data_IF_119246409766
#
_entry.id   IF_119246409766
#
_cell.length_a   1.000
_cell.length_b   1.000
_cell.length_c   1.000
_cell.angle_alpha   90.00
_cell.angle_beta   90.00
_cell.angle_gamma   90.00
#
_symmetry.space_group_name_H-M   'P 1'
#
loop_
_entity.id
_entity.type
_entity.pdbx_description
1 polymer ?
#
# COMPACT_ATOMS: atom_id res chain seq x y z
N UNK A 1 56.56 -11.78 -33.02
CA UNK A 1 55.67 -11.58 -32.88
C UNK A 1 54.52 -12.58 -31.37
N UNK A 2 54.25 -11.40 -30.74
CA UNK A 2 53.35 -11.69 -29.30
C UNK A 2 51.96 -12.61 -29.26
N UNK A 3 52.50 -13.16 -28.28
CA UNK A 3 51.42 -14.26 -27.66
C UNK A 3 51.69 -14.57 -26.62
N UNK A 4 50.80 -14.01 -25.87
CA UNK A 4 50.25 -13.97 -23.82
C UNK A 4 49.58 -13.52 -23.60
N UNK A 5 48.28 -14.69 -23.70
CA UNK A 5 47.21 -14.53 -22.85
C UNK A 5 46.91 -13.48 -21.42
N UNK A 6 45.79 -12.60 -21.90
CA UNK A 6 45.29 -11.81 -20.88
C UNK A 6 44.08 -12.70 -20.67
N UNK A 7 44.44 -13.92 -20.01
CA UNK A 7 43.02 -14.13 -19.16
C UNK A 7 42.15 -13.11 -18.32
N UNK A 8 40.41 -13.02 -18.93
CA UNK A 8 39.48 -12.45 -18.94
C UNK A 8 38.99 -11.54 -17.25
N UNK A 9 39.47 -10.88 -17.05
CA UNK A 9 38.29 -9.73 -15.93
C UNK A 9 37.45 -10.76 -15.89
N UNK A 10 37.04 -11.76 -14.77
CA UNK A 10 35.59 -12.30 -14.80
C UNK A 10 34.82 -11.02 -13.86
N UNK A 11 33.73 -10.51 -15.02
CA UNK A 11 32.64 -10.19 -14.69
C UNK A 11 32.04 -10.81 -13.94
N UNK A 12 32.20 -10.71 -12.36
CA UNK A 12 31.24 -11.39 -11.61
C UNK A 12 30.41 -10.19 -11.86
N UNK A 13 28.86 -10.42 -12.03
CA UNK A 13 28.04 -10.01 -11.64
C UNK A 13 27.85 -9.24 -9.99
N UNK A 14 28.49 -7.95 -9.85
CA UNK A 14 28.23 -7.32 -8.76
C UNK A 14 26.50 -8.03 -8.80
N UNK A 15 26.43 -8.52 -7.64
CA UNK A 15 25.17 -8.56 -6.85
C UNK A 15 24.83 -7.04 -6.09
N UNK A 16 24.88 -5.80 -6.98
CA UNK A 16 24.77 -4.84 -6.40
C UNK A 16 22.92 -4.88 -6.06
N UNK A 17 22.69 -4.65 -4.30
CA UNK A 17 21.51 -4.45 -3.57
C UNK A 17 20.77 -5.42 -4.14
N UNK A 18 20.58 -5.69 -3.04
CA UNK A 18 19.13 -6.87 -2.32
C UNK A 18 17.89 -5.62 -2.80
N UNK A 19 17.47 -5.98 -3.66
CA UNK A 19 16.01 -5.07 -4.38
C UNK A 19 15.28 -4.72 -3.85
N UNK A 20 15.79 -3.05 -3.58
CA UNK A 20 14.47 -2.43 -2.92
C UNK A 20 14.35 -1.35 -4.24
N UNK A 21 13.34 -0.69 -4.24
CA UNK A 21 13.33 -0.28 -5.60
C UNK A 21 14.05 1.42 -4.72
N UNK A 22 14.47 2.78 -5.71
CA UNK A 22 14.79 3.69 -5.32
C UNK A 22 13.74 3.98 -4.26
N UNK A 23 14.28 5.06 -3.88
CA UNK A 23 13.46 5.91 -2.64
C UNK A 23 12.50 6.94 -3.53
N UNK A 24 12.73 7.26 -4.49
CA UNK A 24 12.71 8.18 -4.97
C UNK A 24 10.90 7.25 -5.94
N UNK A 25 10.56 6.21 -5.81
CA UNK A 25 9.93 5.41 -6.39
C UNK A 25 8.95 5.20 -5.51
N UNK A 26 9.64 5.18 -4.33
CA UNK A 26 8.20 4.97 -3.18
C UNK A 26 7.68 6.39 -3.06
N UNK A 27 8.36 7.28 -2.53
CA UNK A 27 7.86 9.10 -3.32
C UNK A 27 6.98 9.21 -3.88
N UNK A 28 7.30 9.27 -5.47
CA UNK A 28 6.16 9.09 -6.56
C UNK A 28 4.94 8.20 -6.24
N UNK A 29 5.17 7.00 -5.98
CA UNK A 29 4.35 6.29 -5.93
C UNK A 29 2.93 6.76 -4.45
N UNK A 30 3.41 7.31 -3.52
CA UNK A 30 2.91 8.04 -2.61
C UNK A 30 2.63 9.14 -2.94
N UNK A 31 2.76 10.10 -3.39
CA UNK A 31 2.46 11.21 -3.83
C UNK A 31 1.08 11.18 -5.02
N UNK A 32 1.50 10.17 -5.79
CA UNK A 32 0.30 9.61 -6.33
C UNK A 32 -1.16 8.96 -5.91
N UNK A 33 -0.48 7.81 -5.47
CA UNK A 33 -1.68 7.72 -4.08
C UNK A 33 -2.88 8.92 -3.89
N UNK A 34 -1.83 9.91 -3.35
CA UNK A 34 -2.75 10.99 -2.18
C UNK A 34 -3.40 11.75 -3.13
N UNK A 35 -3.11 11.76 -4.35
CA UNK A 35 -3.71 12.65 -5.78
C UNK A 35 -4.45 12.37 -6.25
N UNK A 36 -4.38 11.04 -6.55
CA UNK A 36 -5.33 10.23 -7.38
C UNK A 36 -6.79 9.87 -6.27
N UNK A 37 -6.43 9.92 -4.97
CA UNK A 37 -7.57 9.55 -4.11
C UNK A 37 -8.16 10.96 -3.65
N UNK A 38 -7.39 12.09 -3.90
CA UNK A 38 -8.03 13.54 -3.59
C UNK A 38 -7.71 13.79 -2.01
N UNK A 39 -6.27 12.99 -1.66
CA UNK A 39 -6.69 13.37 -0.01
C UNK A 39 -7.51 12.83 0.74
N UNK A 40 -8.05 11.83 0.17
CA UNK A 40 -9.04 11.18 1.26
C UNK A 40 -8.40 9.85 1.59
N UNK A 41 -9.02 9.50 3.08
CA UNK A 41 -9.29 8.30 3.65
C UNK A 41 -10.21 7.11 2.98
N UNK A 42 -9.68 6.46 2.20
CA UNK A 42 -10.08 5.03 1.80
C UNK A 42 -11.38 4.54 2.72
N UNK A 43 -10.85 4.29 3.80
CA UNK A 43 -12.12 3.94 5.04
C UNK A 43 -13.05 4.55 5.10
N UNK A 44 -12.72 5.81 5.76
CA UNK A 44 -13.44 6.97 6.46
C UNK A 44 -14.14 7.56 4.84
N UNK A 45 -13.60 8.31 3.97
CA UNK A 45 -13.56 8.85 3.40
C UNK A 45 -13.54 10.65 3.45
N UNK A 46 -13.18 10.53 4.37
CA UNK A 46 -12.66 12.04 5.46
C UNK A 46 -11.34 12.76 4.37
N UNK A 47 -11.63 14.14 4.08
CA UNK A 47 -10.22 14.61 3.17
C UNK A 47 -9.83 15.79 4.16
N UNK A 48 -8.39 15.57 3.39
CA UNK A 48 -7.42 16.47 4.25
C UNK A 48 -6.76 17.10 3.24
N UNK A 49 -6.14 18.50 3.65
CA UNK A 49 -5.47 19.31 2.92
C UNK A 49 -4.33 18.50 2.64
N UNK A 50 -4.12 19.33 0.92
CA UNK A 50 -2.38 19.09 1.34
C UNK A 50 -1.48 19.51 1.63
N UNK A 51 -0.44 18.75 2.62
CA UNK A 51 0.85 19.15 3.32
C UNK A 51 1.86 19.18 1.96
N UNK A 52 3.08 20.33 2.81
CA UNK A 52 3.88 20.02 1.46
C UNK A 52 5.29 19.51 2.65
N UNK A 53 4.98 18.86 3.19
CA UNK A 53 5.72 17.47 3.56
C UNK A 53 5.90 16.42 2.97
N UNK A 54 7.18 14.98 2.77
CA UNK A 54 6.94 14.62 2.32
C UNK A 54 5.72 13.17 2.07
N UNK A 55 5.45 13.24 3.85
CA UNK A 55 4.58 12.41 4.57
C UNK A 55 3.87 13.11 4.45
N UNK A 56 2.47 12.50 4.37
CA UNK A 56 1.09 13.45 5.27
C UNK A 56 0.85 13.17 6.71
N UNK A 57 0.25 14.42 7.22
CA UNK A 57 0.56 14.04 9.10
C UNK A 57 -0.83 13.01 9.29
N UNK A 58 -1.70 13.50 8.81
CA UNK A 58 -2.94 12.51 8.98
C UNK A 58 -3.20 11.49 8.28
N UNK A 59 -2.24 10.63 6.93
CA UNK A 59 -2.48 10.02 6.42
C UNK A 59 -1.53 8.62 5.95
N UNK A 60 -1.48 7.46 6.47
CA UNK A 60 -1.03 6.87 6.45
C UNK A 60 -1.23 5.55 4.99
N UNK A 61 0.37 5.95 3.78
CA UNK A 61 -0.44 4.82 2.56
C UNK A 61 0.07 3.16 3.04
N UNK A 62 -0.75 2.89 2.87
CA UNK A 62 -1.14 1.55 3.10
C UNK A 62 -1.24 0.10 2.42
N UNK A 63 -0.09 -0.89 2.04
CA UNK A 63 -0.51 -1.45 1.42
C UNK A 63 -1.50 -2.94 1.43
N UNK A 64 -2.01 -3.19 0.40
CA UNK A 64 -3.17 -4.25 0.51
C UNK A 64 -2.59 -5.72 0.23
N UNK A 65 -1.21 -5.60 -0.12
CA UNK A 65 0.10 -7.31 -0.30
C UNK A 65 1.12 -6.18 0.18
N UNK A 66 1.85 -6.52 1.11
CA UNK A 66 2.83 -5.86 1.30
C UNK A 66 4.15 -6.48 0.32
N UNK A 67 5.45 -5.66 0.36
CA UNK A 67 6.61 -5.64 -0.33
C UNK A 67 7.02 -7.03 -0.13
N UNK A 68 7.64 -7.29 1.60
CA UNK A 68 7.77 -8.58 2.15
C UNK A 68 7.11 -9.57 1.73
N UNK A 69 6.12 -9.49 1.32
CA UNK A 69 4.98 -10.78 0.83
C UNK A 69 5.13 -10.86 -0.84
N UNK A 70 6.30 -9.86 -1.44
CA UNK A 70 5.68 -10.12 -3.16
C UNK A 70 4.69 -8.50 -3.87
N UNK A 71 4.41 -7.59 -3.07
CA UNK A 71 2.90 -7.09 -3.53
C UNK A 71 4.10 -6.02 -4.48
N UNK A 72 3.14 -5.54 -5.26
CA UNK A 72 4.00 -4.72 -6.39
C UNK A 72 4.14 -3.14 -5.65
N UNK A 73 4.64 -2.11 -6.30
CA UNK A 73 4.59 -0.78 -6.18
C UNK A 73 3.76 -0.50 -7.02
N UNK A 74 2.62 -0.67 -7.48
CA UNK A 74 1.49 -0.23 -8.14
C UNK A 74 0.21 0.43 -7.15
N UNK A 75 -0.64 1.34 -7.58
CA UNK A 75 -1.31 2.33 -7.05
C UNK A 75 -2.62 1.45 -6.68
N UNK A 76 -3.26 0.04 -7.43
CA UNK A 76 -4.04 -0.62 -7.23
C UNK A 76 -3.52 -0.91 -5.88
N UNK A 77 -2.56 -1.52 -5.09
CA UNK A 77 -1.64 -2.22 -4.59
C UNK A 77 -2.01 -1.05 -2.96
N UNK A 78 -2.05 0.00 -3.13
CA UNK A 78 -1.98 0.72 -1.98
C UNK A 78 -3.42 2.09 -1.35
N UNK A 79 -3.45 1.95 -0.44
CA UNK A 79 -4.91 2.63 0.18
C UNK A 79 -4.28 3.90 1.02
N UNK A 80 -4.91 5.03 0.72
CA UNK A 80 -4.80 6.26 1.84
C UNK A 80 -5.65 6.09 2.99
N UNK A 81 -4.91 6.02 4.38
CA UNK A 81 -5.63 5.31 5.01
C UNK A 81 -5.42 6.40 6.51
N UNK A 82 -6.71 6.84 7.29
CA UNK A 82 -6.00 8.05 8.83
C UNK A 82 -5.55 6.75 9.55
N UNK A 83 -4.40 7.65 10.21
CA UNK A 83 -3.26 7.22 10.36
C UNK A 83 -4.02 6.23 11.85
N UNK A 84 -5.00 7.13 12.62
CA UNK A 84 -5.65 5.82 13.79
C UNK A 84 -6.55 4.84 13.51
N UNK A 85 -6.81 4.36 12.04
CA UNK A 85 -7.63 3.33 11.38
C UNK A 85 -5.91 2.07 10.65
N UNK A 86 -4.78 2.82 10.92
CA UNK A 86 -3.78 2.31 9.66
C UNK A 86 -3.32 1.07 10.35
N UNK A 87 -3.20 0.74 11.67
CA UNK A 87 -2.88 0.11 12.31
C UNK A 87 -4.05 -1.34 12.55
N UNK A 88 -4.94 -1.15 12.52
CA UNK A 88 -6.30 -1.50 12.42
C UNK A 88 -6.75 -2.14 11.33
N UNK A 89 -5.95 -1.92 10.41
CA UNK A 89 -6.16 -2.45 8.64
C UNK A 89 -5.05 -3.47 8.40
N UNK A 90 -3.76 -2.61 8.77
CA UNK A 90 -2.59 -3.97 8.67
C UNK A 90 -2.46 -4.79 9.51
N UNK A 91 -3.08 -4.83 10.75
CA UNK A 91 -3.12 -5.88 11.56
C UNK A 91 -4.70 -7.30 10.84
N UNK A 92 -5.12 -6.64 10.57
CA UNK A 92 -5.82 -7.33 10.18
C UNK A 92 -7.35 -7.11 10.75
N UNK A 93 -8.00 -6.28 11.74
CA UNK A 93 -8.87 -5.94 11.90
C UNK A 93 -10.45 -5.50 11.34
N UNK A 94 -9.72 -4.78 9.79
CA UNK A 94 -10.60 -4.19 8.63
C UNK A 94 -10.09 -5.50 7.79
N UNK A 95 -11.33 -6.04 7.18
CA UNK A 95 -11.38 -6.37 6.00
C UNK A 95 -11.63 -5.47 4.75
N UNK A 96 -11.49 -5.91 3.39
CA UNK A 96 -12.07 -5.24 2.37
C UNK A 96 -12.17 -6.39 1.33
N UNK A 97 -13.70 -6.76 1.30
CA UNK A 97 -14.54 -7.52 -0.15
C UNK A 97 -14.36 -6.92 -1.42
N UNK A 98 -14.34 -8.30 -2.45
CA UNK A 98 -14.40 -7.95 -3.57
C UNK A 98 -15.34 -7.02 -4.28
N UNK A 99 -16.54 -6.75 -3.70
CA UNK A 99 -17.57 -5.35 -4.27
C UNK A 99 -16.80 -4.10 -3.16
N UNK A 100 -15.48 -4.24 -2.59
CA UNK A 100 -14.62 -2.89 -1.83
C UNK A 100 -15.87 -2.66 -0.65
N UNK A 101 -16.52 -3.43 -0.13
CA UNK A 101 -17.48 -3.42 1.13
C UNK A 101 -16.69 -3.58 2.16
N UNK A 102 -16.43 -2.87 3.60
CA UNK A 102 -15.91 -2.74 4.37
C UNK A 102 -16.58 -3.80 5.76
N UNK A 103 -15.71 -5.00 5.81
CA UNK A 103 -16.22 -5.34 6.85
C UNK A 103 -14.94 -5.63 8.01
N UNK A 104 -15.73 -5.72 9.21
CA UNK A 104 -15.71 -5.68 10.48
C UNK A 104 -15.12 -7.04 11.32
N UNK A 105 -14.26 -8.46 11.30
CA UNK A 105 -15.03 -9.66 11.85
C UNK A 105 -15.24 -9.29 13.19
N UNK A 106 -14.70 -8.99 13.74
CA UNK A 106 -14.59 -8.59 15.17
C UNK A 106 -14.52 -7.52 15.52
N UNK A 107 -16.08 -6.66 16.15
CA UNK A 107 -15.78 -5.25 16.43
C UNK A 107 -15.32 -4.67 18.02
N UNK A 108 -14.90 -6.07 18.69
CA UNK A 108 -14.38 -5.68 20.03
C UNK A 108 -13.07 -5.06 19.90
N UNK A 109 -12.12 -5.78 18.57
CA UNK A 109 -10.96 -5.59 18.14
C UNK A 109 -11.07 -4.02 18.21
N UNK A 110 -11.75 -3.35 17.49
CA UNK A 110 -11.54 -1.69 17.15
C UNK A 110 -12.18 -0.91 18.45
N UNK A 111 -11.77 0.52 18.87
CA UNK A 111 -11.93 0.96 19.61
C UNK A 111 -13.57 2.16 18.89
N UNK A 112 -14.88 1.68 19.78
CA UNK A 112 -15.56 2.88 19.42
C UNK A 112 -15.52 4.16 18.21
N UNK A 113 -14.57 4.93 18.63
CA UNK A 113 -14.19 6.07 17.80
C UNK A 113 -13.87 5.69 16.49
N UNK A 114 -13.30 4.59 16.51
CA UNK A 114 -12.19 3.69 15.04
C UNK A 114 -13.55 3.32 14.14
N UNK A 115 -14.49 2.54 14.80
CA UNK A 115 -15.78 1.92 14.27
C UNK A 115 -16.22 3.44 13.72
N UNK A 116 -16.84 4.19 14.15
CA UNK A 116 -18.09 5.16 14.17
C UNK A 116 -16.93 6.05 12.55
N UNK A 117 -15.52 6.08 12.37
CA UNK A 117 -15.15 6.64 11.15
C UNK A 117 -15.37 5.49 10.18
N UNK A 118 -15.87 4.56 10.13
CA UNK A 118 -15.81 3.78 9.15
C UNK A 118 -17.41 3.81 8.37
N UNK A 119 -16.88 3.52 6.50
CA UNK A 119 -17.92 3.81 6.06
C UNK A 119 -18.46 2.21 5.36
N UNK A 120 -19.36 2.04 4.95
CA UNK A 120 -19.86 0.85 4.50
C UNK A 120 -19.01 0.16 3.07
N UNK A 121 -18.18 0.77 2.56
CA UNK A 121 -17.35 0.20 1.25
C UNK A 121 -16.62 1.87 1.15
N UNK A 122 -15.11 1.13 0.54
CA UNK A 122 -13.92 2.26 -0.03
C UNK A 122 -14.66 3.08 -0.78
N UNK A 123 -13.81 4.41 -0.36
CA UNK A 123 -13.98 5.69 -1.09
C UNK A 123 -13.10 5.29 -2.03
N UNK A 124 -13.46 5.06 -3.74
CA UNK A 124 -12.38 4.89 -4.90
C UNK A 124 -11.99 5.41 -5.72
N UNK A 125 -11.19 5.76 -6.75
CA UNK A 125 -10.66 6.66 -7.15
C UNK A 125 -11.59 6.76 -8.21
N UNK A 126 -11.99 7.75 -9.00
CA UNK A 126 -12.63 8.03 -9.84
C UNK A 126 -12.89 6.83 -11.50
N UNK A 127 -11.03 7.41 -11.75
CA UNK A 127 -10.01 6.11 -12.72
C UNK A 127 -10.17 4.70 -12.15
N UNK A 128 -11.10 3.62 -13.34
CA UNK A 128 -11.08 2.84 -12.49
C UNK A 128 -9.31 1.59 -12.67
N UNK A 129 -8.79 2.48 -13.12
CA UNK A 129 -7.42 1.63 -13.59
C UNK A 129 -6.66 2.17 -12.80
N UNK A 130 -7.14 2.87 -11.67
CA UNK A 130 -5.66 3.17 -9.97
C UNK A 130 -7.06 2.36 -9.03
N UNK A 131 -8.18 1.87 -9.22
CA UNK A 131 -8.93 1.36 -8.06
C UNK A 131 -8.05 -0.24 -7.56
N UNK A 132 -8.34 -0.35 -5.99
CA UNK A 132 -7.70 -1.60 -5.71
C UNK A 132 -7.83 -2.68 -6.36
N UNK A 133 -6.81 -3.64 -7.11
CA UNK A 133 -6.75 -5.10 -8.01
C UNK A 133 -7.52 -5.92 -7.24
N UNK A 134 -8.15 -6.92 -7.70
CA UNK A 134 -9.23 -7.91 -6.98
C UNK A 134 -7.92 -8.94 -6.19
N UNK A 135 -7.22 -9.36 -7.18
CA UNK A 135 -6.05 -9.59 -6.76
C UNK A 135 -5.08 -9.24 -5.21
N UNK A 136 -4.60 -8.28 -5.38
CA UNK A 136 -4.40 -7.49 -3.76
C UNK A 136 -5.77 -7.93 -2.81
N UNK A 137 -6.74 -7.39 -3.19
CA UNK A 137 -7.64 -7.28 -2.17
C UNK A 137 -8.09 -8.81 -1.38
N UNK A 138 -8.05 -9.70 -2.61
CA UNK A 138 -7.83 -11.60 -2.15
C UNK A 138 -6.67 -11.76 -1.09
N UNK A 139 -5.82 -11.07 -1.70
CA UNK A 139 -4.51 -11.10 -0.47
C UNK A 139 -4.73 -10.84 0.68
N UNK A 140 -5.13 -9.41 1.33
CA UNK A 140 -5.49 -8.87 1.85
C UNK A 140 -6.00 -9.38 2.52
N UNK A 141 -7.62 -9.75 2.28
CA UNK A 141 -8.10 -11.11 2.88
C UNK A 141 -7.93 -12.14 3.68
N UNK A 142 -7.08 -12.74 2.61
CA UNK A 142 -6.54 -13.95 3.09
C UNK A 142 -5.11 -14.27 4.55
N UNK A 143 -4.36 -12.79 4.13
CA UNK A 143 -3.35 -12.63 5.30
C UNK A 143 -4.01 -11.95 6.43
N UNK A 144 -5.51 -11.71 6.62
CA UNK A 144 -5.95 -11.21 7.68
C UNK A 144 -6.80 -12.31 8.58
N UNK A 145 -7.00 -13.49 7.81
CA UNK A 145 -7.90 -14.68 8.30
C UNK A 145 -6.70 -16.03 8.80
N UNK A 146 -5.50 -15.97 7.96
CA UNK A 146 -4.45 -16.93 8.63
C UNK A 146 -3.86 -16.41 9.60
N UNK A 147 -4.59 -15.45 10.87
CA UNK A 147 -3.42 -15.45 11.89
C UNK A 147 -4.70 -15.50 12.51
#
# INVERSE_FOLDING_TARGET
MSGADNNGFGDFPQRGFAAGAPMEVYEGLYRLVLTVYGHRCALSGTRFEPAPGLLHPDLDIVALQPREHGGPLAISNYLPVVNALSTDFVTGSILIEDDYRIIVPNTDLLSPENLALLRNSLHLPAEKIFRPAQTHLAYHRRFSRGR
#
